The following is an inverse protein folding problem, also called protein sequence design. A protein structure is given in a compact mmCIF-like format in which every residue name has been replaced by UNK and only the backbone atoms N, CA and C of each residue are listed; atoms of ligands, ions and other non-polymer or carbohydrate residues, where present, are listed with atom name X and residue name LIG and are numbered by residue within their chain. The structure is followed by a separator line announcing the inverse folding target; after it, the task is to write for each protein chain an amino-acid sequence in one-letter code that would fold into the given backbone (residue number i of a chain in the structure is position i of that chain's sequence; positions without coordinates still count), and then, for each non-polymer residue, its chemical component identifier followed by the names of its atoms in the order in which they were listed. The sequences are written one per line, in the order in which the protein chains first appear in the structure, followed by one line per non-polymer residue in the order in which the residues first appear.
data_IF_822381279655
#
_entry.id   IF_822381279655
#
_cell.length_a   1.000
_cell.length_b   1.000
_cell.length_c   1.000
_cell.angle_alpha   90.00
_cell.angle_beta   90.00
_cell.angle_gamma   90.00
#
_symmetry.space_group_name_H-M   'P 1'
#
loop_
_entity.id
_entity.type
_entity.pdbx_description
1 polymer ?
#
# COMPACT_ATOMS: atom_id res chain seq x y z
N UNK A 1 -13.62 -4.25 -8.33
CA UNK A 1 -12.66 -3.85 -7.75
C UNK A 1 -11.36 -3.22 -7.19
N UNK A 2 -10.69 -4.19 -7.66
CA UNK A 2 -9.21 -4.78 -7.49
C UNK A 2 -8.45 -2.93 -7.85
N UNK A 3 -8.26 -2.69 -8.97
CA UNK A 3 -7.29 -1.38 -8.76
C UNK A 3 -6.66 -0.22 -7.77
N UNK A 4 -7.82 -0.07 -6.74
CA UNK A 4 -7.37 0.81 -5.86
C UNK A 4 -5.94 0.91 -4.96
N UNK A 5 -5.48 -0.79 -4.13
CA UNK A 5 -4.59 -0.93 -3.50
C UNK A 5 -3.78 -1.43 -4.25
N UNK A 6 -3.51 -1.74 -5.61
CA UNK A 6 -2.20 -2.15 -6.02
C UNK A 6 -1.45 -1.11 -6.86
N UNK A 7 -2.35 0.10 -7.08
CA UNK A 7 -1.70 1.02 -7.67
C UNK A 7 -1.25 2.37 -6.86
N UNK A 8 -1.85 2.38 -5.85
CA UNK A 8 -1.36 3.14 -4.84
C UNK A 8 0.59 3.03 -4.45
N UNK A 9 1.20 4.03 -4.04
CA UNK A 9 2.62 3.96 -4.12
C UNK A 9 3.00 3.16 -2.93
N UNK A 10 2.30 2.59 -1.78
CA UNK A 10 2.61 1.62 -0.67
C UNK A 10 1.71 0.27 -0.49
N UNK A 11 1.39 -0.27 -1.32
CA UNK A 11 0.15 -1.47 -1.54
C UNK A 11 0.79 -2.20 -0.48
N UNK A 12 1.95 -2.75 -0.27
CA UNK A 12 2.30 -3.40 1.17
C UNK A 12 1.50 -2.91 2.90
N UNK A 13 1.80 -1.70 2.99
CA UNK A 13 1.70 -0.62 3.74
C UNK A 13 0.68 -0.49 4.16
N UNK A 14 -0.95 -0.23 2.54
CA UNK A 14 -2.22 -0.07 3.33
C UNK A 14 -2.64 -1.99 3.36
N UNK A 15 -1.78 -2.76 2.68
CA UNK A 15 -2.71 -4.23 3.53
C UNK A 15 -2.25 -4.71 4.61
N UNK A 16 -1.57 -4.45 5.14
CA UNK A 16 -0.70 -4.06 6.77
C UNK A 16 -2.03 -3.23 7.55
N UNK A 17 -2.25 -2.27 7.25
CA UNK A 17 -2.83 -1.95 8.41
C UNK A 17 -4.19 -1.93 8.21
N UNK A 18 -5.12 -2.06 6.87
CA UNK A 18 -6.02 -2.79 6.94
C UNK A 18 -5.95 -3.98 7.53
N UNK A 19 -5.40 -4.96 7.32
CA UNK A 19 -5.00 -6.11 8.11
C UNK A 19 -5.41 -6.13 9.81
N UNK A 20 -4.43 -5.23 10.20
CA UNK A 20 -4.28 -4.86 11.63
C UNK A 20 -6.16 -4.26 11.87
N UNK A 21 -6.24 -3.86 10.86
CA UNK A 21 -7.89 -3.14 11.78
C UNK A 21 -9.21 -4.49 11.33
N UNK A 22 -8.73 -5.45 10.60
CA UNK A 22 -9.61 -6.22 10.58
C UNK A 22 -9.00 -7.78 11.37
N UNK A 23 -7.58 -8.32 11.45
CA UNK A 23 -7.75 -9.27 12.73
C UNK A 23 -7.46 -8.67 13.75
N UNK A 24 -7.04 -6.96 14.37
CA UNK A 24 -6.40 -7.06 15.23
C UNK A 24 -7.99 -5.73 16.26
N UNK A 25 -8.74 -5.87 15.63
CA UNK A 25 -9.93 -5.01 15.70
C UNK A 25 -9.19 -3.27 16.28
N UNK A 26 -8.25 -3.23 15.44
CA UNK A 26 -7.44 -1.68 15.71
C UNK A 26 -7.81 -0.80 15.27
N UNK A 27 -7.93 0.59 15.47
CA UNK A 27 -8.76 1.60 15.28
C UNK A 27 -8.19 2.30 13.99
N UNK A 28 -8.83 2.80 13.17
CA UNK A 28 -8.49 3.75 12.04
C UNK A 28 -7.10 4.32 12.14
N UNK A 29 -6.85 5.39 13.65
CA UNK A 29 -5.89 5.69 14.18
C UNK A 29 -4.44 5.27 14.11
N UNK A 30 -4.82 3.65 15.05
CA UNK A 30 -3.28 3.12 15.02
C UNK A 30 -3.18 2.75 13.61
N UNK A 31 -4.21 2.47 12.69
CA UNK A 31 -3.79 1.49 11.72
C UNK A 31 -3.05 2.89 10.61
N UNK A 32 -3.58 4.43 10.38
CA UNK A 32 -3.08 4.96 10.30
C UNK A 32 -1.58 5.79 10.38
N UNK A 33 -1.35 5.53 11.52
CA UNK A 33 -0.03 5.47 12.18
C UNK A 33 0.60 4.55 11.91
N UNK A 34 0.57 3.27 11.94
CA UNK A 34 1.12 2.06 11.30
C UNK A 34 1.41 2.06 9.80
N UNK A 35 0.60 2.48 8.90
CA UNK A 35 0.85 2.87 7.85
C UNK A 35 1.90 3.92 7.29
N UNK A 36 1.62 5.32 8.30
CA UNK A 36 2.93 6.33 8.60
C UNK A 36 4.18 5.69 8.69
N UNK A 37 4.31 4.55 9.53
CA UNK A 37 5.40 4.13 10.07
C UNK A 37 5.48 2.92 8.94
N UNK A 38 5.02 2.52 8.24
CA UNK A 38 5.39 1.28 7.16
C UNK A 38 6.22 2.58 5.60
N UNK A 39 5.32 3.67 5.70
CA UNK A 39 5.31 4.57 4.54
C UNK A 39 6.84 4.87 4.33
N UNK A 40 7.55 5.07 5.74
CA UNK A 40 8.60 6.11 5.91
C UNK A 40 10.13 5.89 5.52
N UNK A 41 9.60 4.01 5.07
CA UNK A 41 11.22 3.26 5.22
C UNK A 41 11.34 2.95 3.87
N UNK A 42 10.69 2.58 2.53
CA UNK A 42 10.91 2.23 1.48
C UNK A 42 9.94 2.94 0.39
N UNK A 43 10.27 3.76 -0.65
CA UNK A 43 9.55 3.91 -1.97
C UNK A 43 9.42 2.89 -2.16
N UNK A 44 8.11 2.08 -2.70
CA UNK A 44 8.37 0.98 -3.76
C UNK A 44 8.89 1.41 -4.83
N UNK A 45 9.84 1.26 -5.48
CA UNK A 45 10.16 1.54 -6.72
C UNK A 45 8.86 1.21 -7.75
N UNK A 46 7.88 2.08 -8.79
CA UNK A 46 6.87 1.91 -9.48
C UNK A 46 7.49 0.76 -9.87
N UNK A 47 6.81 -0.39 -10.72
CA UNK A 47 7.46 -0.96 -11.42
C UNK A 47 6.95 -0.24 -13.07
N UNK A 48 8.73 0.05 -13.62
CA UNK A 48 8.28 1.14 -14.72
C UNK A 48 7.31 -0.10 -16.13
N UNK A 49 6.10 0.33 -16.05
CA UNK A 49 5.47 -0.92 -17.15
C UNK A 49 5.98 -0.01 -18.29
N UNK A 50 7.18 -0.52 -18.83
CA UNK A 50 7.56 -0.18 -20.22
C UNK A 50 6.39 -0.37 -21.43
N UNK A 51 5.37 0.39 -21.07
CA UNK A 51 5.05 0.64 -22.48
C UNK A 51 5.66 1.39 -23.96
N UNK A 52 6.14 0.21 -24.44
CA UNK A 52 6.52 0.59 -25.68
C UNK A 52 6.22 -0.26 -27.15
N UNK A 53 5.25 -0.65 -27.70
CA UNK A 53 5.63 0.05 -29.11
C UNK A 53 6.90 -0.18 -29.46
N UNK A 54 5.90 -1.76 -30.53
CA UNK A 54 6.42 -1.88 -31.67
C UNK A 54 5.43 -2.93 -32.31
N UNK A 55 4.87 -2.43 -33.24
CA UNK A 55 5.00 -2.39 -34.66
C UNK A 55 4.98 -3.68 -35.11
#
# INVERSE_FOLDING_TARGET
MGRNIWQSDYPVAMIKAVKAIVHQNATVKEAHEMFNALKGTKKPVKPVIRSNQKS
#
